data_IF_982530232116
#
_entry.id   IF_982530232116
#
_cell.length_a   1.000
_cell.length_b   1.000
_cell.length_c   1.000
_cell.angle_alpha   90.00
_cell.angle_beta   90.00
_cell.angle_gamma   90.00
#
_symmetry.space_group_name_H-M   'P 1'
#
loop_
_entity.id
_entity.type
_entity.pdbx_description
1 polymer ?
#
# COMPACT_ATOMS: atom_id res chain seq x y z
N UNK A 1 -7.67 11.06 1.90
CA UNK A 1 -7.60 11.28 3.11
C UNK A 1 -8.94 10.57 3.94
N UNK A 2 -10.24 10.88 3.21
CA UNK A 2 -11.17 10.38 3.21
C UNK A 2 -11.45 8.29 3.11
N UNK A 3 -10.46 8.04 2.83
CA UNK A 3 -10.35 6.50 2.59
C UNK A 3 -10.26 6.10 4.14
N UNK A 4 -8.92 6.99 4.98
CA UNK A 4 -8.70 6.23 6.29
C UNK A 4 -9.95 6.29 7.32
N UNK A 5 -10.80 7.33 6.86
CA UNK A 5 -12.34 7.41 7.94
C UNK A 5 -13.13 6.80 7.26
N UNK A 6 -13.18 6.56 5.87
CA UNK A 6 -14.48 5.70 5.48
C UNK A 6 -13.91 4.05 5.71
N UNK A 7 -12.80 3.58 5.56
CA UNK A 7 -12.15 2.18 5.37
C UNK A 7 -12.73 1.92 6.78
N UNK A 8 -12.77 1.87 8.03
CA UNK A 8 -13.41 0.99 9.00
C UNK A 8 -15.03 1.15 8.57
N UNK A 9 -15.72 1.94 8.36
CA UNK A 9 -17.02 2.61 8.39
C UNK A 9 -17.64 1.14 7.12
N UNK A 10 -16.88 1.26 6.20
CA UNK A 10 -16.80 0.15 5.23
C UNK A 10 -16.80 -1.44 5.59
N UNK A 11 -15.23 -1.44 6.61
CA UNK A 11 -15.39 -2.78 6.99
C UNK A 11 -16.81 -3.21 7.71
N UNK A 12 -17.44 -1.89 8.91
CA UNK A 12 -18.75 -2.03 9.53
C UNK A 12 -19.70 -3.02 9.17
N UNK A 13 -19.96 -2.51 7.59
CA UNK A 13 -20.91 -2.41 6.94
C UNK A 13 -20.79 -3.59 6.47
N UNK A 14 -20.11 -4.14 5.78
CA UNK A 14 -19.45 -5.49 5.31
C UNK A 14 -19.77 -6.18 6.32
N UNK A 15 -19.09 -6.39 8.10
CA UNK A 15 -19.44 -7.47 8.64
C UNK A 15 -21.16 -7.62 9.29
N UNK A 16 -21.78 -6.62 9.17
CA UNK A 16 -23.11 -6.23 9.27
C UNK A 16 -23.98 -6.72 7.68
N UNK A 17 -23.54 -7.51 7.03
CA UNK A 17 -23.62 -8.09 5.52
C UNK A 17 -25.00 -6.85 4.93
N UNK A 18 -24.56 -5.52 5.22
CA UNK A 18 -24.99 -4.40 4.33
C UNK A 18 -24.16 -4.20 3.23
N UNK A 19 -23.74 -5.37 2.00
CA UNK A 19 -23.01 -5.33 1.08
C UNK A 19 -23.47 -4.40 -0.01
N UNK A 20 -24.47 -3.95 -0.11
CA UNK A 20 -24.66 -2.81 -1.39
C UNK A 20 -24.47 -1.40 -0.70
N UNK A 21 -24.21 -1.04 0.42
CA UNK A 21 -24.07 -0.27 0.95
C UNK A 21 -22.62 0.13 0.52
N UNK A 22 -21.89 -1.06 1.40
CA UNK A 22 -20.26 -1.17 1.27
C UNK A 22 -19.57 -0.85 -0.03
N UNK A 23 -20.31 -1.65 -0.83
CA UNK A 23 -19.77 -1.16 -2.47
C UNK A 23 -20.28 0.03 -2.64
N UNK A 24 -21.44 0.43 -2.60
CA UNK A 24 -21.56 2.09 -3.01
C UNK A 24 -20.72 2.66 -2.22
N UNK A 25 -20.10 2.70 -1.24
CA UNK A 25 -19.59 3.61 -0.41
C UNK A 25 -17.83 3.41 -1.15
N UNK A 26 -17.51 2.72 -1.35
CA UNK A 26 -16.47 1.78 -2.00
C UNK A 26 -16.28 2.78 -3.64
N UNK A 27 -17.45 2.84 -4.35
CA UNK A 27 -17.42 2.99 -5.80
C UNK A 27 -17.42 5.12 -5.54
N UNK A 28 -18.30 5.50 -4.28
CA UNK A 28 -17.98 6.80 -3.91
C UNK A 28 -17.23 7.31 -3.75
N UNK A 29 -16.31 6.90 -2.72
CA UNK A 29 -15.23 6.90 -2.27
C UNK A 29 -13.83 6.88 -3.11
N UNK A 30 -13.87 5.62 -3.70
CA UNK A 30 -12.99 5.56 -4.87
C UNK A 30 -12.97 6.70 -5.50
N UNK A 31 -14.53 7.05 -6.60
CA UNK A 31 -14.05 8.42 -7.18
C UNK A 31 -14.11 9.58 -6.93
N UNK A 32 -14.14 9.97 -5.62
CA UNK A 32 -13.90 10.81 -5.09
C UNK A 32 -12.17 11.40 -4.89
N UNK A 33 -12.00 10.22 -4.53
CA UNK A 33 -10.08 10.28 -4.91
C UNK A 33 -9.32 9.97 -5.97
N UNK A 34 -10.24 9.43 -7.29
CA UNK A 34 -9.73 9.65 -8.22
C UNK A 34 -9.74 10.86 -8.91
N UNK A 35 -10.96 11.55 -8.49
CA UNK A 35 -10.96 12.87 -9.17
C UNK A 35 -9.78 13.91 -8.10
N UNK A 36 -10.08 13.86 -7.12
CA UNK A 36 -9.19 14.51 -6.33
C UNK A 36 -7.37 14.13 -6.93
N UNK A 37 -6.93 13.35 -6.76
CA UNK A 37 -6.05 12.72 -7.43
C UNK A 37 -5.92 13.35 -9.07
N UNK A 38 -6.61 13.54 -9.87
CA UNK A 38 -6.47 13.86 -10.66
C UNK A 38 -6.53 15.60 -10.81
N UNK A 39 -7.50 16.40 -10.06
CA UNK A 39 -7.20 17.69 -9.84
C UNK A 39 -5.99 17.76 -9.18
N UNK A 40 -5.07 16.92 -8.39
CA UNK A 40 -4.26 17.26 -8.07
C UNK A 40 -2.75 17.27 -8.82
N UNK A 41 -3.02 15.95 -10.02
CA UNK A 41 -1.55 15.82 -10.96
C UNK A 41 -2.10 17.64 -12.11
N UNK A 42 -3.34 17.56 -12.33
CA UNK A 42 -3.62 18.84 -13.27
C UNK A 42 -2.99 19.97 -13.05
N UNK A 43 -3.26 20.34 -11.38
CA UNK A 43 -2.73 21.89 -11.26
C UNK A 43 -1.18 21.86 -10.32
N UNK A 44 -0.75 20.75 -10.54
CA UNK A 44 1.06 20.40 -10.03
C UNK A 44 0.99 20.70 -8.42
N UNK A 45 -0.06 20.33 -7.47
CA UNK A 45 -1.12 20.99 -6.09
C UNK A 45 -0.65 18.96 -5.47
N UNK A 46 0.92 18.76 -5.54
CA UNK A 46 0.51 17.35 -5.18
C UNK A 46 1.11 17.88 -3.58
N UNK A 47 0.64 17.68 -2.82
CA UNK A 47 0.92 17.87 -1.19
C UNK A 47 1.86 16.80 -0.37
N UNK A 48 3.35 17.60 -0.10
CA UNK A 48 4.27 16.68 0.67
C UNK A 48 3.67 15.59 1.91
N UNK A 49 2.24 16.12 2.43
CA UNK A 49 1.73 15.22 3.45
C UNK A 49 0.67 14.08 2.25
N UNK A 50 0.28 14.51 1.39
CA UNK A 50 -0.85 13.10 1.21
C UNK A 50 0.19 12.47 0.33
N UNK A 51 1.32 12.61 0.06
CA UNK A 51 2.56 11.29 -0.51
C UNK A 51 2.83 10.47 0.50
N UNK A 52 2.40 10.65 1.54
CA UNK A 52 2.54 9.24 2.40
C UNK A 52 0.89 9.22 2.86
N UNK A 53 0.59 9.68 3.17
CA UNK A 53 -0.90 9.76 3.47
C UNK A 53 -1.81 8.91 2.66
N UNK A 54 -1.91 9.22 1.26
CA UNK A 54 -2.29 8.13 0.14
C UNK A 54 -1.89 6.54 -0.02
N UNK A 55 -0.55 6.32 -0.34
CA UNK A 55 -0.18 4.62 0.26
C UNK A 55 -0.39 4.36 2.01
N UNK A 56 -0.52 5.00 2.40
CA UNK A 56 -1.14 4.12 3.91
C UNK A 56 -2.85 4.12 4.16
N UNK A 57 -3.63 5.32 3.65
CA UNK A 57 -5.43 5.12 2.99
C UNK A 57 -5.35 3.87 2.53
N UNK A 58 -4.46 3.73 1.31
CA UNK A 58 -4.89 2.30 0.87
C UNK A 58 -4.36 1.50 0.93
N UNK A 59 -3.08 1.05 2.07
CA UNK A 59 -3.34 -0.11 3.06
C UNK A 59 -4.30 -0.35 3.87
N UNK A 60 -4.62 0.61 4.93
CA UNK A 60 -5.86 0.91 5.12
C UNK A 60 -7.35 0.15 4.77
N UNK A 61 -7.33 0.61 3.50
CA UNK A 61 -8.57 0.08 3.32
C UNK A 61 -8.24 -1.34 2.59
N UNK A 62 -7.36 -1.47 2.06
CA UNK A 62 -7.00 -2.99 1.80
C UNK A 62 -7.22 -4.09 3.29
N UNK A 63 -6.53 -3.62 4.02
CA UNK A 63 -6.72 -4.75 4.90
C UNK A 63 -7.91 -4.77 5.54
N UNK A 64 -8.66 -3.80 5.80
CA UNK A 64 -10.26 -3.65 6.30
C UNK A 64 -11.29 -3.90 5.49
N UNK A 65 -10.86 -4.46 4.02
CA UNK A 65 -11.92 -5.50 2.99
C UNK A 65 -11.65 -6.78 3.13
N UNK A 66 -10.38 -7.08 3.57
CA UNK A 66 -9.73 -8.54 3.59
C UNK A 66 -10.05 -9.42 4.72
N UNK A 67 -10.09 -8.14 5.56
CA UNK A 67 -10.81 -8.59 7.12
C UNK A 67 -12.10 -8.98 7.06
N UNK A 68 -12.87 -7.79 6.85
CA UNK A 68 -14.16 -7.81 6.75
C UNK A 68 -14.74 -8.62 6.02
N UNK A 69 -13.91 -9.44 4.61
CA UNK A 69 -14.41 -10.05 4.00
C UNK A 69 -14.61 -11.63 4.68
N UNK A 70 -13.02 -11.37 5.09
CA UNK A 70 -12.89 -12.85 5.61
C UNK A 70 -13.65 -13.12 6.75
N UNK A 71 -14.00 -12.14 7.60
CA UNK A 71 -14.97 -12.68 8.94
C UNK A 71 -16.27 -13.15 8.41
N UNK A 72 -16.91 -12.42 7.45
CA UNK A 72 -18.03 -13.48 6.57
C UNK A 72 -18.06 -14.56 5.74
N UNK A 73 -16.54 -14.67 5.81
CA UNK A 73 -16.32 -16.23 4.94
C UNK A 73 -16.97 -15.92 3.89
N UNK A 74 -16.49 -14.74 3.05
CA UNK A 74 -16.82 -14.29 1.65
C UNK A 74 -15.18 -14.35 1.01
N UNK A 75 -14.68 -14.78 1.93
CA UNK A 75 -12.94 -14.67 1.47
C UNK A 75 -12.46 -15.73 1.99
N UNK A 76 -11.34 -16.86 1.87
CA UNK A 76 -10.97 -17.95 2.52
C UNK A 76 -9.57 -17.33 3.67
N UNK A 77 -9.99 -17.44 4.97
CA UNK A 77 -9.43 -17.14 5.88
C UNK A 77 -7.99 -17.66 5.76
N UNK A 78 -7.30 -18.23 4.99
CA UNK A 78 -5.93 -18.98 4.96
C UNK A 78 -5.18 -17.60 3.61
N UNK A 79 -6.28 -17.71 2.49
CA UNK A 79 -5.78 -16.20 1.58
C UNK A 79 -5.56 -15.12 2.25
N UNK A 80 -6.73 -14.78 3.32
CA UNK A 80 -6.69 -13.61 3.67
C UNK A 80 -5.33 -12.94 4.59
N UNK A 81 -4.68 -14.46 5.57
CA UNK A 81 -3.96 -14.38 6.06
C UNK A 81 -2.38 -13.76 5.35
N UNK A 82 -2.61 -14.56 4.16
CA UNK A 82 -1.20 -14.50 3.17
C UNK A 82 -1.41 -13.21 2.95
N UNK A 83 -2.47 -12.57 2.30
CA UNK A 83 -2.47 -11.36 2.12
C UNK A 83 -1.89 -10.38 3.02
N UNK A 84 -2.51 -10.30 4.16
CA UNK A 84 -2.16 -9.20 5.60
C UNK A 84 -0.90 -9.26 6.23
N UNK A 85 -0.65 -10.75 5.85
CA UNK A 85 1.18 -10.99 6.42
C UNK A 85 2.18 -10.01 4.85
N UNK A 86 1.74 -10.30 4.04
CA UNK A 86 2.56 -10.19 3.17
C UNK A 86 2.55 -8.47 2.98
N UNK A 87 1.44 -7.99 3.23
CA UNK A 87 1.21 -6.24 3.45
C UNK A 87 2.17 -5.79 4.29
N UNK A 88 1.98 -6.40 5.57
CA UNK A 88 2.53 -5.87 6.80
C UNK A 88 3.92 -6.01 6.82
N UNK A 89 4.59 -7.20 6.14
CA UNK A 89 6.05 -7.96 6.06
C UNK A 89 6.73 -6.57 4.74
N UNK A 90 5.96 -6.15 3.97
CA UNK A 90 6.20 -4.98 3.23
C UNK A 90 6.29 -3.49 3.95
N UNK A 91 5.49 -3.12 4.60
CA UNK A 91 5.10 -2.05 5.12
C UNK A 91 6.65 -1.63 6.28
N UNK A 92 6.93 -3.14 6.85
CA UNK A 92 8.09 -3.16 7.77
C UNK A 92 9.39 -3.28 6.98
N UNK A 93 9.56 -3.72 6.39
CA UNK A 93 10.92 -3.79 5.10
C UNK A 93 11.05 -2.29 4.71
N UNK A 94 9.77 -1.45 4.69
CA UNK A 94 10.29 -0.01 3.69
C UNK A 94 9.93 0.70 5.22
N UNK A 95 10.19 0.54 6.10
CA UNK A 95 9.86 1.34 7.94
C UNK A 95 11.56 1.08 8.02
N UNK A 96 12.00 -0.10 8.08
CA UNK A 96 12.99 -0.32 8.55
C UNK A 96 14.50 0.33 7.30
N UNK A 97 14.05 0.28 6.56
CA UNK A 97 15.38 0.55 5.30
C UNK A 97 15.23 2.54 5.37
N UNK A 98 14.02 2.80 5.60
CA UNK A 98 14.01 4.33 5.62
C UNK A 98 14.45 4.60 7.11
N UNK A 99 14.78 4.03 7.86
CA UNK A 99 14.87 4.07 9.34
C UNK A 99 16.72 4.08 9.48
N UNK A 100 16.89 3.07 8.72
CA UNK A 100 18.83 2.54 8.49
C UNK A 100 19.09 3.67 7.84
N UNK A 101 18.91 4.44 6.79
CA UNK A 101 19.45 4.95 5.67
C UNK A 101 19.43 6.29 6.23
N UNK A 102 18.31 6.84 7.28
CA UNK A 102 18.73 8.45 8.34
C UNK A 102 19.79 8.85 8.06
N UNK A 103 20.39 10.14 7.93
CA UNK A 103 21.72 10.71 8.49
C UNK A 103 21.52 10.82 9.95
N UNK A 104 22.61 10.46 10.49
CA UNK A 104 22.74 11.19 12.32
C UNK A 104 22.64 12.75 12.34
N UNK A 105 22.42 12.83 13.57
CA UNK A 105 21.15 12.25 13.94
C UNK A 105 20.11 11.60 14.21
N UNK A 106 19.53 10.54 14.38
CA UNK A 106 18.34 9.51 14.09
C UNK A 106 17.03 10.76 14.44
N UNK A 107 16.64 11.38 13.74
CA UNK A 107 15.47 11.58 15.00
C UNK A 107 14.31 11.70 14.36
N UNK A 108 12.58 11.08 14.97
CA UNK A 108 11.45 11.20 14.27
C UNK A 108 11.30 12.36 13.15
N UNK A 109 11.28 13.57 13.86
CA UNK A 109 11.29 14.93 12.76
C UNK A 109 12.06 14.70 11.67
N UNK A 110 13.41 13.59 11.52
CA UNK A 110 14.03 13.70 9.91
C UNK A 110 13.24 12.37 9.79
N UNK A 111 12.76 11.63 10.49
CA UNK A 111 12.20 10.34 9.74
C UNK A 111 10.83 10.90 8.87
N UNK A 112 10.25 11.55 9.12
CA UNK A 112 9.59 12.29 8.13
C UNK A 112 10.06 13.56 7.37
N UNK A 113 11.12 13.60 7.34
CA UNK A 113 11.27 14.70 6.46
C UNK A 113 11.78 13.81 4.98
N UNK A 114 10.99 14.00 4.33
CA UNK A 114 10.90 13.09 2.67
C UNK A 114 12.28 13.94 1.68
N UNK A 115 12.80 14.92 2.37
CA UNK A 115 13.61 15.70 1.21
C UNK A 115 15.24 15.19 1.28
N UNK A 116 15.56 14.26 2.15
CA UNK A 116 16.69 12.80 2.33
C UNK A 116 15.92 11.97 1.29
N UNK A 117 16.68 11.74 0.22
CA UNK A 117 16.59 10.48 -0.80
C UNK A 117 16.61 9.39 0.23
N UNK A 118 15.97 8.96 0.49
CA UNK A 118 15.62 7.83 1.60
C UNK A 118 15.11 6.74 0.10
N UNK A 119 16.31 5.99 -0.28
CA UNK A 119 16.00 4.52 -1.25
C UNK A 119 14.89 4.73 -1.66
N UNK A 120 15.00 4.54 -3.43
CA UNK A 120 13.80 4.03 -3.63
C UNK A 120 14.09 2.71 -3.44
N UNK A 121 13.06 2.13 -3.46
CA UNK A 121 12.89 0.70 -3.25
C UNK A 121 12.29 0.33 -4.16
N UNK A 122 12.83 0.28 -5.67
CA UNK A 122 11.81 -0.36 -6.71
C UNK A 122 10.84 -1.28 -7.01
N UNK A 123 9.50 -1.02 -7.09
CA UNK A 123 8.63 -2.43 -6.98
C UNK A 123 8.83 -2.89 -8.22
N UNK A 124 9.30 -4.62 -7.78
CA UNK A 124 8.83 -5.06 -8.73
C UNK A 124 7.80 -5.52 -9.44
N UNK A 125 7.64 -5.81 -10.73
CA UNK A 125 6.74 -6.12 -11.74
C UNK A 125 5.75 -7.30 -11.02
N UNK A 126 5.75 -8.33 -10.35
CA UNK A 126 5.44 -9.11 -9.54
C UNK A 126 4.71 -8.54 -8.39
N UNK A 127 5.28 -7.45 -7.85
CA UNK A 127 4.42 -6.80 -6.55
C UNK A 127 3.54 -5.70 -7.35
N UNK A 128 3.16 -5.53 -8.42
CA UNK A 128 2.30 -4.01 -9.02
C UNK A 128 1.45 -4.68 -9.76
N UNK A 129 1.56 -6.22 -10.27
CA UNK A 129 0.51 -6.90 -10.37
C UNK A 129 -0.44 -7.64 -9.48
N UNK A 130 0.10 -8.08 -7.96
CA UNK A 130 -0.16 -8.48 -7.17
C UNK A 130 -1.41 -7.32 -6.49
N UNK A 131 -0.82 -6.21 -6.30
CA UNK A 131 -1.66 -5.24 -5.58
C UNK A 131 -3.28 -5.09 -6.76
N UNK A 132 -2.70 -4.72 -8.21
CA UNK A 132 -4.34 -4.82 -9.41
C UNK A 132 -4.82 -6.39 -8.93
N UNK A 133 -4.22 -7.40 -9.00
CA UNK A 133 -5.18 -8.30 -8.65
C UNK A 133 -5.60 -8.68 -7.12
N UNK A 134 -5.33 -8.14 -6.17
CA UNK A 134 -5.72 -7.62 -4.70
C UNK A 134 -6.75 -6.82 -5.06
N UNK A 135 -6.76 -6.00 -5.72
CA UNK A 135 -7.80 -4.59 -5.71
C UNK A 135 -9.13 -4.82 -6.31
N UNK A 136 -8.75 -5.67 -7.69
CA UNK A 136 -9.82 -6.62 -8.58
C UNK A 136 -10.54 -7.76 -7.53
N UNK A 137 -9.52 -8.98 -6.57
CA UNK A 137 -10.43 -9.88 -6.00
C UNK A 137 -11.35 -8.82 -4.74
N UNK A 138 -11.05 -7.83 -3.89
CA UNK A 138 -11.69 -7.32 -2.92
C UNK A 138 -13.12 -7.00 -3.31
N UNK A 139 -12.89 -6.38 -5.30
CA UNK A 139 -14.68 -5.47 -5.10
C UNK A 139 -14.82 -6.56 -6.08
N UNK A 140 -14.44 -7.56 -6.32
CA UNK A 140 -15.50 -8.66 -6.95
C UNK A 140 -15.69 -9.43 -5.63
N UNK A 141 -14.92 -9.82 -4.64
CA UNK A 141 -15.50 -10.21 -3.69
C UNK A 141 -17.07 -9.82 -3.16
N UNK A 142 -16.39 -8.48 -3.08
CA UNK A 142 -17.56 -7.36 -2.15
C UNK A 142 -18.99 -7.74 -3.28
N UNK A 143 -19.00 -7.67 -4.19
CA UNK A 143 -19.52 -7.48 -5.29
C UNK A 143 -20.67 -8.60 -5.13
N UNK A 144 -19.99 -10.25 -5.06
CA UNK A 144 -20.49 -11.35 -5.18
C UNK A 144 -21.89 -11.68 -4.37
N UNK A 145 -21.62 -10.60 -2.94
CA UNK A 145 -23.11 -11.01 -3.08
C UNK A 145 -24.54 -9.98 -2.97
N UNK A 146 -23.65 -9.20 -3.73
CA UNK A 146 -25.11 -7.99 -4.14
C UNK A 146 -25.25 -8.31 -5.76
N UNK A 147 -24.55 -9.09 -6.42
CA UNK A 147 -25.08 -9.75 -7.77
C UNK A 147 -25.88 -11.26 -7.55
N UNK A 148 -25.44 -12.12 -6.52
CA UNK A 148 -26.52 -13.33 -6.20
C UNK A 148 -25.03 -14.12 -6.63
N UNK A 149 -23.96 -13.88 -7.22
CA UNK A 149 -22.81 -15.05 -7.12
C UNK A 149 -22.40 -15.78 -6.40
N UNK A 150 -22.54 -16.97 -6.30
CA UNK A 150 -21.82 -18.11 -5.69
C UNK A 150 -20.56 -17.40 -5.25
N UNK A 151 -20.18 -17.24 -4.26
CA UNK A 151 -18.23 -17.40 -3.43
C UNK A 151 -17.50 -18.72 -4.16
N UNK A 152 -17.61 -19.61 -4.54
CA UNK A 152 -17.48 -20.91 -5.00
C UNK A 152 -17.72 -21.03 -6.62
N UNK A 153 -18.09 -19.50 -7.58
CA UNK A 153 -17.91 -19.51 -8.56
C UNK A 153 -16.22 -20.05 -9.00
N UNK A 154 -16.30 -20.27 -10.07
CA UNK A 154 -15.30 -20.63 -11.03
C UNK A 154 -14.37 -19.19 -11.33
N UNK A 155 -14.74 -18.19 -11.68
CA UNK A 155 -14.65 -17.24 -12.03
C UNK A 155 -13.92 -16.41 -10.65
N UNK A 156 -14.24 -16.27 -9.27
CA UNK A 156 -13.79 -15.85 -8.06
C UNK A 156 -12.87 -16.89 -7.38
N UNK A 157 -12.98 -17.94 -7.76
CA UNK A 157 -12.13 -19.11 -7.36
C UNK A 157 -10.80 -18.98 -7.86
N UNK A 158 -10.97 -18.90 -8.93
CA UNK A 158 -9.36 -18.72 -10.00
C UNK A 158 -8.94 -17.24 -9.66
N UNK A 159 -9.56 -16.52 -9.32
CA UNK A 159 -9.23 -15.24 -8.99
C UNK A 159 -8.20 -14.97 -7.63
N UNK A 160 -9.10 -16.05 -7.07
CA UNK A 160 -8.25 -16.30 -5.81
C UNK A 160 -7.01 -16.84 -5.56
N UNK A 161 -7.01 -17.98 -6.69
CA UNK A 161 -5.88 -18.62 -6.61
C UNK A 161 -4.55 -17.92 -7.79
N UNK A 162 -5.01 -17.02 -8.61
CA UNK A 162 -4.28 -16.18 -9.00
C UNK A 162 -3.76 -15.24 -8.55
N UNK A 163 -4.10 -14.37 -7.36
CA UNK A 163 -4.12 -13.66 -6.40
C UNK A 163 -3.12 -14.25 -5.02
N UNK A 164 -3.41 -15.23 -4.37
CA UNK A 164 -2.68 -16.09 -3.63
C UNK A 164 -1.59 -16.46 -4.14
N UNK A 165 -1.41 -16.89 -5.33
CA UNK A 165 0.20 -17.23 -6.35
C UNK A 165 0.98 -16.15 -6.41
N UNK A 166 0.51 -15.08 -6.94
CA UNK A 166 1.00 -13.58 -7.05
C UNK A 166 1.59 -13.34 -5.56
N UNK A 167 0.91 -13.37 -4.75
CA UNK A 167 0.95 -12.72 -3.18
C UNK A 167 2.64 -13.76 -2.34
N UNK A 168 2.18 -14.94 -2.73
CA UNK A 168 3.28 -15.56 -2.63
C UNK A 168 4.55 -15.05 -3.45
N UNK A 169 4.51 -15.10 -4.50
CA UNK A 169 5.67 -14.95 -5.36
C UNK A 169 6.30 -13.83 -5.33
N UNK A 170 5.65 -12.36 -4.84
CA UNK A 170 6.00 -11.21 -4.48
C UNK A 170 6.49 -11.45 -3.12
N UNK A 171 6.04 -12.74 -2.37
CA UNK A 171 6.49 -12.71 -0.63
C UNK A 171 8.33 -12.58 -0.99
N UNK A 172 8.10 -14.13 -1.75
CA UNK A 172 9.10 -14.56 -2.00
C UNK A 172 10.57 -14.08 -2.77
N UNK A 173 9.74 -12.87 -3.74
CA UNK A 173 10.60 -12.06 -4.44
C UNK A 173 11.49 -11.13 -3.94
N UNK A 174 10.90 -11.34 -2.58
CA UNK A 174 11.55 -9.77 -2.05
C UNK A 174 12.35 -10.41 -1.06
N UNK A 175 12.00 -11.72 -0.30
CA UNK A 175 12.81 -12.86 0.63
C UNK A 175 14.43 -13.69 0.12
N UNK A 176 14.38 -13.54 -1.46
CA UNK A 176 14.69 -14.31 -2.03
C UNK A 176 15.98 -12.93 -3.54
N UNK A 177 15.36 -11.76 -3.39
CA UNK A 177 16.32 -10.74 -4.20
C UNK A 177 17.18 -10.21 -2.72
N UNK A 178 18.52 -10.51 -2.82
CA UNK A 178 19.59 -10.05 -2.13
C UNK A 178 19.80 -8.94 -2.66
N UNK A 179 19.55 -8.13 -3.30
CA UNK A 179 19.49 -7.26 -3.74
C UNK A 179 18.68 -5.88 -3.75
N UNK A 180 17.53 -6.05 -2.88
CA UNK A 180 16.06 -4.96 -2.39
C UNK A 180 16.95 -4.60 -1.02
N UNK A 181 17.75 -4.87 -0.81
CA UNK A 181 19.07 -3.72 0.19
C UNK A 181 20.19 -3.78 -0.66
N UNK A 182 20.33 -2.99 -1.66
CA UNK A 182 21.70 -2.03 -1.91
C UNK A 182 21.46 -0.89 -1.00
N UNK A 183 22.68 -1.28 0.18
CA UNK A 183 23.14 -1.17 1.65
C UNK A 183 23.88 0.45 0.14
N UNK A 184 23.16 1.35 -0.22
CA UNK A 184 24.21 2.36 -0.54
C UNK A 184 25.43 2.30 0.27
N UNK A 185 26.56 2.31 0.12
CA UNK A 185 27.69 2.18 0.81
C UNK A 185 28.14 3.47 1.37
N UNK A 186 28.61 3.37 2.22
CA UNK A 186 28.53 5.26 3.17
C UNK A 186 29.29 6.26 1.77
N UNK A 187 30.68 5.90 1.36
CA UNK A 187 31.08 6.45 -0.24
C UNK A 187 29.58 7.01 -1.11
N UNK A 188 28.88 6.48 -1.53
CA UNK A 188 27.93 6.72 -2.13
C UNK A 188 26.95 7.87 -1.67
N UNK A 189 26.57 7.86 -0.49
CA UNK A 189 25.88 8.73 0.70
C UNK A 189 27.05 10.32 0.50
N UNK A 190 27.83 9.95 0.85
CA UNK A 190 28.91 10.94 0.76
C UNK A 190 29.31 11.74 -0.31
N UNK A 191 29.07 11.20 -1.25
CA UNK A 191 29.14 11.59 -2.66
C UNK A 191 27.55 12.43 -3.03
N UNK A 192 26.79 12.23 -2.68
CA UNK A 192 25.53 13.02 -2.61
C UNK A 192 25.38 14.11 -2.07
N UNK A 193 26.01 14.42 -0.72
CA UNK A 193 25.90 15.40 0.13
C UNK A 193 26.44 16.57 -0.80
N UNK A 194 26.16 17.69 -0.68
CA UNK A 194 26.49 18.79 -1.60
C UNK A 194 27.48 19.38 -0.34
N UNK A 195 28.60 19.48 -1.09
CA UNK A 195 29.73 20.39 0.14
C UNK A 195 29.10 21.38 0.96
N UNK A 196 29.13 21.65 2.20
CA UNK A 196 28.89 23.15 2.56
C UNK A 196 29.75 23.68 1.78
N UNK A 197 28.63 24.85 1.14
CA UNK A 197 29.35 26.05 0.65
C UNK A 197 30.07 26.67 1.69
N UNK A 198 31.19 26.66 1.85
CA UNK A 198 32.29 27.61 2.93
C UNK A 198 31.78 29.31 1.89
N UNK A 199 31.13 29.86 2.83
CA UNK A 199 30.92 31.29 2.85
C UNK A 199 32.69 31.99 3.20
N UNK A 200 33.13 32.46 2.50
CA UNK A 200 34.28 33.08 2.74
C UNK A 200 33.92 34.37 4.39
N UNK A 201 35.24 33.93 4.88
CA UNK A 201 35.62 34.63 5.91
C UNK A 201 35.36 35.93 5.52
N UNK A 202 35.01 36.99 5.82
CA UNK A 202 35.05 38.11 5.75
C UNK A 202 36.26 38.68 6.52
N UNK A 203 37.83 38.93 6.00
CA UNK A 203 38.30 39.67 6.53
C UNK A 203 38.25 41.60 6.72
#
# INVERSE_FOLDING_TARGET
>A
MARILSSPYIGYLIIQGQYEWALGGCIVFGLTDALDGYIARRYNMRSFVGSIIDPMADKVLMTTLTLALAYNGLLPSVLAVVIVGRDVALSLAAVVIRWATLPTPKTWRRYFDLSIPSVEVRPTLVSKCNTVLQLVLMAATLAAPVFGVPVDAMGLTVLQWATGATTVASGVGYLVSKDAVHRLTKAEVAKRIPKPRILPKNK
#
